data_IF_717540374816
#
_entry.id   IF_717540374816
#
_cell.length_a   1.000
_cell.length_b   1.000
_cell.length_c   1.000
_cell.angle_alpha   90.00
_cell.angle_beta   90.00
_cell.angle_gamma   90.00
#
_symmetry.space_group_name_H-M   'P 1'
#
loop_
_entity.id
_entity.type
_entity.pdbx_description
1 polymer ?
#
# COMPACT_ATOMS: atom_id res chain seq x y z
N UNK A 1 18.40 33.05 21.47
CA UNK A 1 18.01 31.80 21.92
C UNK A 1 16.28 31.27 21.76
N UNK A 2 16.46 31.06 20.92
CA UNK A 2 14.63 30.66 20.48
C UNK A 2 15.05 29.17 19.22
N UNK A 3 15.95 29.06 19.05
CA UNK A 3 16.44 27.42 18.04
C UNK A 3 16.34 26.29 18.18
N UNK A 4 16.37 25.84 19.66
CA UNK A 4 16.31 24.28 20.22
C UNK A 4 14.94 24.16 20.83
N UNK A 5 14.19 24.77 20.96
CA UNK A 5 12.60 24.35 20.95
C UNK A 5 12.25 24.02 19.40
N UNK A 6 11.90 24.45 18.64
CA UNK A 6 11.59 24.26 17.51
C UNK A 6 12.43 22.95 17.14
N UNK A 7 13.34 22.67 16.98
CA UNK A 7 14.23 21.49 16.53
C UNK A 7 13.61 19.95 17.42
N UNK A 8 13.03 20.19 18.66
CA UNK A 8 13.20 19.77 19.28
C UNK A 8 11.35 18.58 19.08
N UNK A 9 10.69 19.95 18.70
CA UNK A 9 8.87 19.38 18.29
C UNK A 9 9.28 19.37 17.26
N UNK A 10 9.94 19.40 16.18
CA UNK A 10 9.86 18.89 15.18
C UNK A 10 10.16 17.18 14.77
N UNK A 11 11.44 16.86 15.63
CA UNK A 11 11.91 15.47 15.90
C UNK A 11 10.62 14.70 16.63
N UNK A 12 9.90 15.39 17.26
CA UNK A 12 8.94 14.60 18.43
C UNK A 12 7.80 14.18 17.60
N UNK A 13 7.10 15.44 16.00
CA UNK A 13 5.97 14.83 15.15
C UNK A 13 6.88 14.01 14.17
N UNK A 14 7.75 13.77 13.69
CA UNK A 14 8.54 12.75 12.90
C UNK A 14 8.53 11.44 13.22
N UNK A 15 9.05 11.45 14.85
CA UNK A 15 9.30 10.06 15.66
C UNK A 15 8.15 9.37 15.88
N UNK A 16 6.92 10.18 16.28
CA UNK A 16 5.74 9.51 16.32
C UNK A 16 4.53 9.07 15.22
N UNK A 17 4.99 9.82 14.23
CA UNK A 17 4.66 9.46 12.98
C UNK A 17 5.04 8.35 12.20
N UNK A 18 6.27 8.33 12.55
CA UNK A 18 7.42 6.82 11.97
C UNK A 18 6.72 5.87 13.01
N UNK A 19 6.41 6.06 14.12
CA UNK A 19 5.91 4.47 15.22
C UNK A 19 4.67 4.33 14.51
N UNK A 20 3.70 5.39 14.77
CA UNK A 20 2.41 5.33 13.82
C UNK A 20 2.62 4.50 12.36
N UNK A 21 3.10 5.03 11.87
CA UNK A 21 3.28 3.94 10.40
C UNK A 21 3.64 2.79 10.58
N UNK A 22 4.81 2.38 11.29
CA UNK A 22 4.95 0.75 10.95
C UNK A 22 4.24 0.35 12.07
N UNK A 23 3.74 1.03 12.73
CA UNK A 23 2.57 0.33 13.50
C UNK A 23 1.47 -0.48 12.40
N UNK A 24 0.71 0.69 11.91
CA UNK A 24 -0.64 0.59 10.60
C UNK A 24 -0.35 -0.31 9.70
N UNK A 25 1.26 -0.27 9.39
CA UNK A 25 1.84 -0.97 8.02
C UNK A 25 2.39 -2.54 8.50
N UNK A 26 2.40 -2.57 9.78
CA UNK A 26 2.52 -3.87 10.50
C UNK A 26 1.02 -4.62 10.77
N UNK A 27 0.14 -4.07 10.97
CA UNK A 27 -1.32 -4.17 11.00
C UNK A 27 -1.67 -4.39 9.37
N UNK A 28 -1.36 -3.76 8.32
CA UNK A 28 -2.22 -4.27 7.08
C UNK A 28 -1.41 -5.49 6.36
N UNK A 29 -0.08 -5.39 6.64
CA UNK A 29 0.62 -6.94 6.28
C UNK A 29 0.26 -8.49 6.91
N UNK A 30 -0.31 -8.06 8.18
CA UNK A 30 -1.21 -9.25 9.34
C UNK A 30 -2.21 -8.88 8.69
N UNK A 31 -3.37 -7.97 8.80
CA UNK A 31 -4.08 -8.41 7.28
C UNK A 31 -4.16 -8.98 6.36
N UNK A 32 -3.30 -8.61 5.75
CA UNK A 32 -3.72 -9.05 3.84
C UNK A 32 -2.71 -10.72 4.35
N UNK A 33 -1.99 -11.08 5.18
CA UNK A 33 -1.96 -12.65 5.20
C UNK A 33 -3.15 -13.21 5.77
N UNK A 34 -3.88 -12.48 6.44
CA UNK A 34 -4.77 -13.63 7.68
C UNK A 34 -6.20 -13.40 6.18
N UNK A 35 -6.10 -12.57 5.37
CA UNK A 35 -7.06 -12.94 4.30
C UNK A 35 -6.94 -13.11 3.48
N UNK A 36 -5.82 -13.17 2.55
CA UNK A 36 -4.96 -13.69 1.02
C UNK A 36 -4.30 -14.63 1.14
N UNK A 37 -3.82 -15.39 2.53
CA UNK A 37 -2.76 -15.93 2.89
C UNK A 37 -1.10 -15.75 2.39
N UNK A 38 -1.17 -15.68 1.30
CA UNK A 38 -0.08 -15.32 0.37
C UNK A 38 -0.17 -14.43 -0.83
N UNK A 39 1.07 -13.90 -1.21
CA UNK A 39 0.83 -13.25 -2.70
C UNK A 39 0.39 -13.30 -3.68
N UNK A 40 0.38 -15.08 -4.07
CA UNK A 40 -0.69 -16.14 -5.15
C UNK A 40 -1.79 -15.99 -4.65
N UNK A 41 -2.22 -16.25 -3.32
CA UNK A 41 -3.90 -16.49 -3.13
C UNK A 41 -4.66 -14.74 -3.36
N UNK A 42 -3.50 -13.59 -3.09
CA UNK A 42 -4.11 -12.67 -3.43
C UNK A 42 -4.29 -12.69 -5.52
N UNK A 43 -3.04 -12.59 -6.03
CA UNK A 43 -3.05 -13.05 -7.56
C UNK A 43 -4.44 -13.55 -7.97
N UNK A 44 -4.63 -14.96 -7.39
CA UNK A 44 -6.00 -15.89 -7.67
C UNK A 44 -7.15 -14.83 -7.69
N UNK A 45 -7.27 -14.13 -6.48
CA UNK A 45 -8.58 -13.32 -6.14
C UNK A 45 -8.60 -11.62 -7.55
N UNK A 46 -8.00 -11.67 -7.34
CA UNK A 46 -7.58 -10.02 -8.71
C UNK A 46 -8.40 -10.40 -9.85
N UNK A 47 -9.16 -9.96 -10.33
CA UNK A 47 -9.69 -9.58 -11.87
C UNK A 47 -9.16 -9.34 -12.56
N UNK A 48 -7.86 -10.04 -13.19
CA UNK A 48 -7.20 -9.64 -14.29
C UNK A 48 -7.73 -9.29 -15.34
N UNK A 49 -8.49 -9.53 -16.18
CA UNK A 49 -8.88 -9.11 -17.08
C UNK A 49 -9.77 -7.57 -16.76
N UNK A 50 -10.01 -6.92 -16.11
CA UNK A 50 -10.41 -5.89 -15.61
C UNK A 50 -9.14 -5.11 -15.28
N UNK A 51 -8.29 -5.50 -14.79
CA UNK A 51 -6.85 -4.80 -14.30
C UNK A 51 -6.26 -4.29 -16.13
N UNK A 52 -6.29 -5.51 -16.77
CA UNK A 52 -5.37 -5.31 -18.09
C UNK A 52 -6.31 -4.36 -19.10
N UNK A 53 -7.92 -4.33 -18.30
CA UNK A 53 -8.97 -3.33 -19.37
C UNK A 53 -8.33 -1.73 -18.67
N UNK A 54 -8.30 -2.17 -17.28
CA UNK A 54 -8.17 -0.27 -16.95
C UNK A 54 -6.41 0.03 -17.30
N UNK A 55 -5.68 -0.74 -17.27
CA UNK A 55 -4.01 -0.31 -17.28
C UNK A 55 -4.27 -0.07 -18.92
N UNK A 56 -4.64 -0.95 -20.26
CA UNK A 56 -4.55 -0.51 -21.43
C UNK A 56 -5.36 0.75 -21.84
N UNK A 57 -6.61 1.22 -21.09
CA UNK A 57 -7.19 2.34 -20.74
C UNK A 57 -6.69 3.66 -20.18
N UNK A 58 -6.20 3.66 -19.27
CA UNK A 58 -5.84 4.55 -18.15
C UNK A 58 -4.02 5.13 -17.68
N UNK A 59 -3.70 3.75 -18.31
CA UNK A 59 -2.14 3.21 -17.81
C UNK A 59 -2.11 2.40 -16.32
N UNK A 60 -0.70 2.46 -15.82
CA UNK A 60 -0.10 1.54 -14.68
C UNK A 60 -1.01 2.01 -13.68
N UNK A 61 -0.58 3.36 -13.33
CA UNK A 61 -1.16 3.96 -12.21
C UNK A 61 -2.87 3.95 -11.84
N UNK A 62 -3.41 4.05 -12.84
CA UNK A 62 -4.61 4.00 -12.94
C UNK A 62 -5.21 1.97 -12.79
N UNK A 63 -4.43 1.05 -12.45
CA UNK A 63 -4.21 -0.20 -12.87
C UNK A 63 -4.20 -0.42 -11.59
N UNK A 64 -2.91 0.20 -11.05
CA UNK A 64 -2.81 -0.05 -9.14
C UNK A 64 -3.51 0.75 -8.52
N UNK A 65 -4.48 1.24 -8.59
CA UNK A 65 -5.20 2.32 -7.80
C UNK A 65 -6.52 1.16 -7.94
N UNK A 66 -6.71 0.69 -8.94
CA UNK A 66 -7.90 -0.13 -9.42
C UNK A 66 -7.81 -1.50 -8.39
N UNK A 67 -6.86 -1.91 -8.37
CA UNK A 67 -6.74 -3.43 -7.93
C UNK A 67 -6.78 -3.01 -6.31
N UNK A 68 -6.24 -2.00 -5.92
CA UNK A 68 -6.27 -1.30 -4.31
C UNK A 68 -7.72 -1.14 -3.88
N UNK A 69 -8.34 -0.53 -4.91
CA UNK A 69 -9.85 -0.48 -4.51
C UNK A 69 -10.70 -1.52 -4.65
N UNK A 70 -10.50 -2.20 -5.38
CA UNK A 70 -10.95 -3.70 -4.99
C UNK A 70 -10.38 -4.55 -3.84
N UNK A 71 -9.11 -4.29 -3.75
CA UNK A 71 -8.42 -5.12 -2.46
C UNK A 71 -7.74 -4.29 -1.69
N UNK A 72 -8.02 -3.45 -1.10
CA UNK A 72 -7.98 -2.18 -0.34
C UNK A 72 -6.81 -2.74 1.39
N UNK A 73 -6.69 -4.19 1.27
CA UNK A 73 -5.82 -4.67 2.30
C UNK A 73 -4.21 -4.96 1.74
N UNK A 74 -4.54 -4.83 0.19
CA UNK A 74 -3.22 -4.97 -0.80
C UNK A 74 -2.34 -3.31 -0.12
N UNK A 75 -1.19 -3.59 0.22
CA UNK A 75 -0.16 -2.96 0.18
C UNK A 75 0.27 -2.28 -1.36
N UNK A 76 0.43 -0.66 -1.63
CA UNK A 76 0.71 0.12 -2.84
C UNK A 76 1.71 -0.58 -3.63
N UNK A 77 2.76 -1.20 -2.70
CA UNK A 77 4.11 -2.25 -3.48
C UNK A 77 3.61 -3.53 -3.88
N UNK A 78 2.64 -4.53 -3.43
CA UNK A 78 1.98 -5.93 -3.47
C UNK A 78 0.84 -5.54 -4.92
N UNK A 79 0.61 -4.05 -5.19
CA UNK A 79 -0.66 -4.13 -6.19
C UNK A 79 0.17 -3.45 -7.60
N UNK A 80 1.75 -2.71 -7.39
CA UNK A 80 2.34 -2.84 -8.75
C UNK A 80 3.09 -3.82 -8.70
N UNK A 81 3.56 -4.09 -7.83
CA UNK A 81 4.11 -5.77 -7.91
C UNK A 81 3.11 -6.45 -8.91
N UNK A 82 1.92 -6.82 -8.61
CA UNK A 82 1.01 -7.24 -9.81
C UNK A 82 0.99 -7.05 -10.60
N UNK A 83 0.17 -5.47 -11.25
CA UNK A 83 0.37 -4.67 -12.37
C UNK A 83 1.37 -5.03 -13.14
N UNK A 84 2.78 -5.06 -12.82
CA UNK A 84 4.06 -5.01 -13.48
C UNK A 84 4.12 -7.03 -13.92
N UNK A 85 3.80 -7.68 -13.29
CA UNK A 85 3.98 -8.76 -13.59
C UNK A 85 2.43 -9.59 -14.12
N UNK A 86 1.67 -8.74 -14.96
CA UNK A 86 0.71 -8.77 -15.52
C UNK A 86 0.89 -8.40 -17.30
#
# INVERSE_FOLDING_TARGET
MTDLITGAVAAGIVGALGIAGDRAARRRKRAFRDHYGSYEGFRHQVDEDKVRSVRSARGDVAAVKAVRDDHPLASLVIANRYVREL
#
